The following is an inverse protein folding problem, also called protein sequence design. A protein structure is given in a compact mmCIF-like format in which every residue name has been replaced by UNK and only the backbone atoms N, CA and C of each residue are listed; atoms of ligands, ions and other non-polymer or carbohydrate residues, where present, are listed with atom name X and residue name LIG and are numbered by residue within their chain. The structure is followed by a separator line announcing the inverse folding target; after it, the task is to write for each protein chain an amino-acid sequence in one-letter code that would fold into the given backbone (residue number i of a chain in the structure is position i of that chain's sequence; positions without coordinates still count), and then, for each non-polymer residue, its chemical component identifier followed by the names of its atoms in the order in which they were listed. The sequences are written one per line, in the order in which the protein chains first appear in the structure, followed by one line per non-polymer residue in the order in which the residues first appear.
data_IF_167784560250
#
_entry.id   IF_167784560250
#
_cell.length_a   1.000
_cell.length_b   1.000
_cell.length_c   1.000
_cell.angle_alpha   90.00
_cell.angle_beta   90.00
_cell.angle_gamma   90.00
#
_symmetry.space_group_name_H-M   'P 1'
#
loop_
_entity.id
_entity.type
_entity.pdbx_description
1 polymer ?
#
# COMPACT_ATOMS: atom_id res chain seq x y z
N UNK A 1 37.23 -8.77 -43.26
CA UNK A 1 36.12 -9.68 -43.16
C UNK A 1 35.74 -10.19 -41.69
N UNK A 2 37.29 -10.76 -41.42
CA UNK A 2 37.31 -11.58 -39.80
C UNK A 2 37.14 -10.03 -38.66
N UNK A 3 37.33 -8.81 -38.83
CA UNK A 3 37.79 -7.85 -38.24
C UNK A 3 36.03 -7.30 -37.27
N UNK A 4 35.37 -7.18 -38.42
CA UNK A 4 33.92 -6.42 -38.49
C UNK A 4 33.22 -7.59 -37.54
N UNK A 5 33.39 -9.02 -37.85
CA UNK A 5 32.15 -9.85 -37.15
C UNK A 5 33.22 -10.30 -35.77
N UNK A 6 34.56 -9.85 -35.40
CA UNK A 6 34.88 -9.73 -33.95
C UNK A 6 34.46 -9.24 -32.98
N UNK A 7 34.09 -8.10 -33.91
CA UNK A 7 33.48 -6.66 -33.19
C UNK A 7 32.18 -7.00 -32.94
N UNK A 8 31.48 -7.10 -33.76
CA UNK A 8 30.33 -7.61 -33.93
C UNK A 8 30.15 -8.49 -32.27
N UNK A 9 30.62 -9.53 -32.49
CA UNK A 9 30.42 -10.52 -30.64
C UNK A 9 30.97 -10.01 -29.65
N UNK A 10 32.14 -8.98 -29.69
CA UNK A 10 32.68 -8.50 -28.04
C UNK A 10 31.32 -7.51 -27.98
N UNK A 11 30.76 -7.00 -29.05
CA UNK A 11 29.71 -5.78 -29.07
C UNK A 11 28.60 -6.41 -28.31
N UNK A 12 28.48 -7.65 -28.67
CA UNK A 12 27.07 -8.72 -28.03
C UNK A 12 27.46 -9.16 -26.77
N UNK A 13 28.29 -9.84 -27.16
CA UNK A 13 28.94 -10.10 -25.26
C UNK A 13 29.41 -9.08 -24.44
N UNK A 14 29.31 -7.87 -24.47
CA UNK A 14 29.24 -6.73 -23.83
C UNK A 14 28.08 -6.71 -23.03
N UNK A 15 27.13 -6.48 -24.46
CA UNK A 15 25.94 -6.09 -23.99
C UNK A 15 24.82 -7.36 -23.17
N UNK A 16 25.25 -8.45 -23.44
CA UNK A 16 24.72 -9.57 -22.58
C UNK A 16 25.22 -9.43 -20.87
N UNK A 17 26.65 -9.20 -20.47
CA UNK A 17 27.51 -8.48 -19.27
C UNK A 17 27.08 -7.61 -18.94
N UNK A 18 26.50 -6.38 -19.84
CA UNK A 18 26.30 -5.46 -19.03
C UNK A 18 24.49 -5.74 -18.89
N UNK A 19 23.85 -6.38 -19.45
CA UNK A 19 22.36 -6.82 -19.04
C UNK A 19 21.96 -7.50 -17.72
N UNK A 20 23.08 -9.02 -18.12
CA UNK A 20 23.22 -9.78 -16.81
C UNK A 20 23.60 -9.04 -15.28
N UNK A 21 24.49 -7.95 -15.01
CA UNK A 21 25.24 -7.14 -14.35
C UNK A 21 23.89 -5.93 -13.73
N UNK A 22 23.71 -5.65 -14.70
CA UNK A 22 22.06 -4.72 -14.42
C UNK A 22 21.27 -5.35 -13.42
N UNK A 23 20.70 -6.54 -13.96
CA UNK A 23 19.80 -7.52 -13.48
C UNK A 23 20.44 -7.78 -11.91
N UNK A 24 21.27 -8.20 -11.81
CA UNK A 24 21.95 -8.67 -10.57
C UNK A 24 22.35 -6.85 -9.78
N UNK A 25 22.87 -6.19 -10.05
CA UNK A 25 22.07 -4.87 -8.94
C UNK A 25 20.99 -4.30 -8.95
N UNK A 26 19.99 -4.52 -9.73
CA UNK A 26 18.41 -4.40 -9.33
C UNK A 26 18.17 -5.12 -8.73
N UNK A 27 18.41 -6.62 -8.66
CA UNK A 27 17.69 -7.40 -7.63
C UNK A 27 18.23 -6.94 -6.20
N UNK A 28 20.13 -6.86 -6.00
CA UNK A 28 20.60 -6.67 -4.71
C UNK A 28 19.81 -5.04 -3.96
N UNK A 29 19.40 -4.15 -5.62
CA UNK A 29 18.91 -2.89 -4.19
C UNK A 29 17.40 -2.83 -4.05
N UNK A 30 16.78 -3.80 -5.07
CA UNK A 30 15.26 -3.87 -4.61
C UNK A 30 15.59 -4.54 -3.35
N UNK A 31 16.23 -5.51 -3.31
CA UNK A 31 16.14 -6.24 -2.13
C UNK A 31 16.47 -6.11 -0.54
N UNK A 32 17.54 -4.67 -0.71
CA UNK A 32 17.80 -3.37 0.20
C UNK A 32 16.76 -2.81 0.89
N UNK A 33 16.26 -2.62 -0.42
CA UNK A 33 15.02 -1.24 -0.04
C UNK A 33 13.60 -2.25 0.83
N UNK A 34 13.58 -3.89 0.16
CA UNK A 34 12.49 -4.42 1.12
C UNK A 34 12.80 -4.65 2.44
N UNK A 35 14.34 -4.34 2.47
CA UNK A 35 15.00 -4.86 4.14
C UNK A 35 14.50 -4.05 5.23
N UNK A 36 14.41 -2.62 4.51
CA UNK A 36 14.88 -1.47 5.32
C UNK A 36 12.84 -0.80 5.20
N UNK A 37 11.86 -1.45 4.70
CA UNK A 37 10.46 -0.98 4.17
C UNK A 37 9.97 -2.13 4.98
N UNK A 38 10.27 -3.17 5.54
CA UNK A 38 9.52 -4.47 5.76
C UNK A 38 9.16 -3.88 6.95
N UNK A 39 9.36 -3.30 8.00
CA UNK A 39 8.54 -3.05 9.21
C UNK A 39 7.18 -2.69 9.70
N UNK A 40 7.19 -1.67 8.82
CA UNK A 40 5.59 -0.83 9.12
C UNK A 40 3.99 -1.82 8.25
N UNK A 41 3.22 -2.27 9.12
CA UNK A 41 2.14 -2.57 8.28
C UNK A 41 0.83 -1.69 8.92
N UNK A 42 0.59 -1.39 7.85
CA UNK A 42 -0.77 -0.17 8.22
C UNK A 42 -2.14 -0.97 7.92
N UNK A 43 -2.83 -0.93 8.89
CA UNK A 43 -4.59 -1.68 8.65
C UNK A 43 -5.47 -0.36 7.91
N UNK A 44 -5.96 -0.81 7.11
CA UNK A 44 -7.33 -0.15 5.97
C UNK A 44 -8.51 -0.89 6.83
N UNK A 45 -8.53 -0.27 7.78
CA UNK A 45 -9.63 -0.40 8.50
C UNK A 45 -10.53 1.37 8.15
N UNK A 46 -11.97 0.89 8.24
CA UNK A 46 -12.70 2.10 7.84
C UNK A 46 -13.53 1.96 9.50
N UNK A 47 -13.24 1.74 10.09
CA UNK A 47 -13.26 1.48 12.04
C UNK A 47 -11.76 1.73 12.74
N UNK A 48 -12.67 2.53 13.42
CA UNK A 48 -11.56 2.24 14.82
C UNK A 48 -11.96 2.24 16.18
N UNK A 49 -11.33 1.56 16.89
CA UNK A 49 -11.83 1.24 17.83
C UNK A 49 -11.26 1.66 18.95
N UNK A 50 -12.13 2.70 20.16
CA UNK A 50 -11.24 3.47 21.29
C UNK A 50 -11.53 2.56 22.35
N UNK A 51 -10.42 2.14 23.11
CA UNK A 51 -11.03 1.70 24.93
C UNK A 51 -11.52 2.47 25.58
N UNK A 52 -12.53 2.06 26.44
CA UNK A 52 -13.08 2.37 27.73
C UNK A 52 -12.53 1.82 29.02
N UNK A 53 -12.11 2.70 30.33
CA UNK A 53 -11.78 2.13 31.48
C UNK A 53 -12.67 1.44 32.13
N UNK A 54 -14.30 1.70 31.78
CA UNK A 54 -15.21 0.53 32.54
C UNK A 54 -16.81 0.90 31.18
N UNK A 55 -17.63 -0.30 31.18
CA UNK A 55 -18.34 -0.37 30.49
C UNK A 55 -19.77 1.22 30.81
N UNK A 56 -19.90 1.97 31.72
CA UNK A 56 -20.51 3.23 32.58
C UNK A 56 -19.84 4.49 31.89
N UNK A 57 -18.91 4.13 31.16
CA UNK A 57 -18.81 4.93 30.43
C UNK A 57 -18.98 5.66 28.87
N UNK A 58 -20.11 4.34 28.20
CA UNK A 58 -20.70 4.03 27.30
C UNK A 58 -21.96 5.32 27.49
N UNK A 59 -22.65 4.91 28.80
CA UNK A 59 -23.97 5.69 29.20
C UNK A 59 -23.55 7.32 29.42
N UNK A 60 -22.02 7.77 29.18
CA UNK A 60 -21.80 9.25 29.60
C UNK A 60 -21.52 10.25 28.16
N UNK A 61 -20.59 8.55 27.36
CA UNK A 61 -20.39 9.11 25.93
C UNK A 61 -22.36 9.95 25.26
N UNK A 62 -22.62 8.89 25.36
CA UNK A 62 -24.39 8.74 24.81
C UNK A 62 -24.76 10.18 25.69
N UNK A 63 -24.81 10.40 26.42
CA UNK A 63 -25.78 11.19 27.15
C UNK A 63 -27.07 11.10 27.71
N UNK A 64 -27.74 12.06 28.47
CA UNK A 64 -29.17 12.00 28.50
C UNK A 64 -29.69 12.38 26.88
N UNK A 65 -30.65 11.25 26.27
CA UNK A 65 -31.49 11.45 25.23
C UNK A 65 -30.50 11.18 24.12
N UNK A 66 -29.11 10.98 24.20
CA UNK A 66 -27.99 10.79 23.37
C UNK A 66 -27.49 12.43 22.65
N UNK A 67 -27.86 13.01 23.23
CA UNK A 67 -27.37 14.67 23.35
C UNK A 67 -25.81 14.66 22.86
N UNK A 68 -24.74 14.12 23.68
CA UNK A 68 -23.97 14.08 23.76
C UNK A 68 -23.00 13.28 22.42
N UNK A 69 -23.79 11.95 22.24
CA UNK A 69 -23.39 11.19 20.71
C UNK A 69 -23.36 12.39 19.79
N UNK A 70 -24.91 12.92 19.49
CA UNK A 70 -24.86 13.50 18.61
C UNK A 70 -24.45 14.69 18.32
N UNK A 71 -23.50 14.97 19.47
CA UNK A 71 -22.86 16.41 19.42
C UNK A 71 -21.60 16.06 18.71
N UNK A 72 -21.01 14.68 19.29
CA UNK A 72 -19.65 13.88 18.51
C UNK A 72 -19.87 14.12 17.08
N UNK A 73 -20.89 13.26 16.65
CA UNK A 73 -21.15 12.92 15.25
C UNK A 73 -21.24 14.00 14.40
N UNK A 74 -21.87 15.13 15.06
CA UNK A 74 -22.26 16.38 14.27
C UNK A 74 -20.78 16.74 14.32
N UNK A 75 -19.82 17.52 15.00
CA UNK A 75 -18.98 18.02 15.28
C UNK A 75 -17.54 17.28 14.32
N UNK A 76 -17.51 16.27 14.06
CA UNK A 76 -16.37 14.93 13.61
C UNK A 76 -17.08 14.73 12.48
N UNK A 77 -18.33 14.66 12.04
CA UNK A 77 -18.53 13.39 10.64
C UNK A 77 -18.56 12.12 10.51
N UNK A 78 -18.26 11.23 11.77
CA UNK A 78 -17.78 10.40 12.51
C UNK A 78 -18.73 9.72 12.68
N UNK A 79 -19.27 8.34 12.72
CA UNK A 79 -20.64 7.85 13.44
C UNK A 79 -19.85 7.24 14.38
N UNK A 80 -20.70 7.23 15.65
CA UNK A 80 -20.53 6.17 16.70
C UNK A 80 -21.25 4.89 17.06
N UNK A 81 -20.44 3.79 16.67
CA UNK A 81 -21.69 2.29 17.29
C UNK A 81 -21.17 2.22 18.48
N UNK A 82 -21.76 2.08 19.43
CA UNK A 82 -21.91 1.23 20.52
C UNK A 82 -22.97 0.48 20.52
N UNK A 83 -22.74 -0.69 20.98
CA UNK A 83 -23.04 -2.30 20.50
C UNK A 83 -22.41 -2.95 22.29
N UNK A 84 -22.85 -3.89 22.25
CA UNK A 84 -22.57 -4.98 23.34
C UNK A 84 -21.14 -5.17 23.43
N UNK A 85 -19.55 -4.98 22.58
CA UNK A 85 -18.83 -5.28 22.90
C UNK A 85 -17.89 -4.80 24.16
N UNK A 86 -17.47 -5.18 25.24
CA UNK A 86 -17.25 -4.67 26.32
C UNK A 86 -16.28 -3.86 26.40
N UNK A 87 -16.38 -2.58 27.05
CA UNK A 87 -15.06 -1.48 27.21
C UNK A 87 -14.77 -1.31 25.77
N UNK A 88 -15.87 -0.89 24.89
CA UNK A 88 -14.88 -0.20 23.63
C UNK A 88 -16.07 0.73 22.89
N UNK A 89 -15.63 1.58 21.91
CA UNK A 89 -16.93 2.24 20.82
C UNK A 89 -16.15 2.13 19.76
N UNK A 90 -16.35 1.86 18.62
CA UNK A 90 -15.94 1.60 17.57
C UNK A 90 -16.46 3.00 16.53
N UNK A 91 -15.39 3.87 16.15
CA UNK A 91 -15.37 4.74 15.28
C UNK A 91 -15.68 4.19 13.81
N UNK A 92 -16.72 4.60 13.04
CA UNK A 92 -16.84 4.43 11.35
C UNK A 92 -16.90 5.86 10.39
N UNK A 93 -16.37 5.44 9.56
CA UNK A 93 -15.82 6.99 8.41
C UNK A 93 -14.90 6.63 7.54
N UNK A 94 -15.10 7.06 6.07
CA UNK A 94 -14.21 6.53 4.97
C UNK A 94 -13.30 7.69 5.38
N UNK A 95 -13.48 8.84 6.26
CA UNK A 95 -12.36 9.60 6.20
C UNK A 95 -11.42 9.25 7.29
N UNK A 96 -10.24 9.13 7.26
CA UNK A 96 -9.33 9.00 8.04
C UNK A 96 -8.74 9.72 9.15
N UNK A 97 -8.95 11.31 8.64
CA UNK A 97 -8.46 12.23 9.18
C UNK A 97 -9.61 12.99 9.85
N UNK A 98 -10.58 12.88 9.67
CA UNK A 98 -12.22 12.56 10.56
C UNK A 98 -12.07 11.74 11.74
N UNK A 99 -12.02 10.47 11.23
CA UNK A 99 -12.31 9.29 12.33
C UNK A 99 -10.73 9.27 13.43
N UNK A 100 -9.66 10.15 12.99
CA UNK A 100 -8.49 10.38 14.25
C UNK A 100 -8.99 11.73 15.15
N UNK A 101 -9.70 12.47 14.06
CA UNK A 101 -9.67 13.58 15.11
C UNK A 101 -10.89 12.88 16.08
N UNK A 102 -11.91 12.31 15.88
CA UNK A 102 -13.02 11.69 16.80
C UNK A 102 -12.50 10.91 17.93
N UNK A 103 -11.18 9.91 17.47
CA UNK A 103 -10.53 8.99 18.37
C UNK A 103 -10.03 10.32 19.16
N UNK A 104 -8.89 11.06 18.86
CA UNK A 104 -8.47 11.73 20.01
C UNK A 104 -9.23 12.54 20.55
N UNK A 105 -10.22 13.41 20.50
CA UNK A 105 -11.60 13.54 20.76
C UNK A 105 -12.32 12.95 21.87
N UNK A 106 -12.48 11.52 21.98
CA UNK A 106 -13.12 10.53 22.84
C UNK A 106 -11.81 10.32 23.88
N UNK A 107 -10.56 9.89 23.39
CA UNK A 107 -9.53 9.66 24.18
C UNK A 107 -9.47 10.93 25.26
N UNK A 108 -9.36 11.76 24.83
CA UNK A 108 -9.45 13.21 25.76
C UNK A 108 -10.32 12.93 26.48
N UNK A 109 -11.81 13.52 26.44
CA UNK A 109 -12.72 13.89 27.03
C UNK A 109 -12.93 12.68 27.88
N UNK A 110 -12.48 11.42 27.82
CA UNK A 110 -12.63 9.80 28.96
C UNK A 110 -11.73 10.19 29.36
N UNK A 111 -10.52 10.72 29.52
CA UNK A 111 -9.21 10.81 30.66
C UNK A 111 -9.54 12.22 31.13
N UNK A 112 -10.25 13.84 30.66
CA UNK A 112 -10.81 14.40 31.40
C UNK A 112 -12.41 14.24 32.27
N UNK A 113 -13.28 13.26 32.07
CA UNK A 113 -13.95 13.11 32.25
C UNK A 113 -15.34 13.65 32.27
N UNK A 114 -15.71 15.12 31.72
CA UNK A 114 -16.43 16.38 31.23
C UNK A 114 -17.08 15.72 30.16
N UNK A 115 -18.19 15.04 29.98
CA UNK A 115 -18.39 14.94 28.80
C UNK A 115 -19.91 15.71 28.62
N UNK A 116 -19.76 16.88 27.68
CA UNK A 116 -20.98 17.44 27.36
C UNK A 116 -20.96 18.39 26.26
N UNK A 117 -21.34 18.92 25.62
CA UNK A 117 -21.36 19.19 23.87
C UNK A 117 -20.83 20.67 23.73
N UNK A 118 -21.19 21.20 24.59
CA UNK A 118 -20.04 22.38 24.45
C UNK A 118 -18.28 21.72 24.53
N UNK A 119 -18.17 20.78 25.45
CA UNK A 119 -16.75 20.86 26.10
C UNK A 119 -16.72 19.72 24.76
N UNK A 120 -17.25 18.83 24.03
CA UNK A 120 -16.90 18.18 23.12
C UNK A 120 -16.74 19.27 22.04
N UNK A 121 -17.39 20.36 21.46
CA UNK A 121 -17.05 20.89 20.24
C UNK A 121 -16.05 21.80 20.96
N UNK A 122 -15.22 22.17 21.30
CA UNK A 122 -14.15 22.33 22.06
C UNK A 122 -13.16 21.61 22.22
N UNK A 123 -13.01 20.27 22.08
CA UNK A 123 -12.41 19.23 22.22
C UNK A 123 -12.01 18.66 20.76
N UNK A 124 -13.06 18.98 20.15
CA UNK A 124 -12.60 18.44 18.88
C UNK A 124 -11.66 19.54 17.87
N UNK A 125 -12.06 20.78 18.33
CA UNK A 125 -11.39 21.99 17.39
C UNK A 125 -10.39 22.09 18.21
N UNK A 126 -9.81 21.67 19.15
CA UNK A 126 -8.21 21.60 19.74
C UNK A 126 -7.60 20.22 19.07
N UNK A 127 -8.43 19.24 18.71
CA UNK A 127 -7.85 17.94 18.33
C UNK A 127 -7.43 18.42 16.56
N UNK A 128 -8.28 18.80 16.34
CA UNK A 128 -8.34 19.21 14.61
C UNK A 128 -6.73 19.80 14.38
N UNK A 129 -6.34 20.82 15.68
CA UNK A 129 -5.67 21.65 15.25
C UNK A 129 -4.06 20.75 15.61
N UNK A 130 -4.57 19.99 16.74
CA UNK A 130 -3.11 18.90 16.66
C UNK A 130 -2.48 18.19 15.84
N UNK A 131 -4.10 17.54 15.28
CA UNK A 131 -3.58 16.63 13.59
C UNK A 131 -2.93 17.79 13.02
N UNK A 132 -3.57 18.96 12.51
CA UNK A 132 -2.77 19.35 11.86
C UNK A 132 -1.23 19.67 12.05
N UNK A 133 -0.94 20.18 13.03
CA UNK A 133 0.48 20.05 13.67
C UNK A 133 1.28 18.42 13.32
N UNK A 134 0.72 17.13 14.00
CA UNK A 134 0.90 16.12 13.75
C UNK A 134 1.66 15.82 12.49
N UNK A 135 0.23 16.03 10.92
CA UNK A 135 0.35 16.27 9.45
C UNK A 135 1.71 17.32 9.32
N UNK A 136 1.94 18.28 9.43
CA UNK A 136 3.01 18.98 9.37
C UNK A 136 4.26 18.16 10.02
N UNK A 137 4.49 17.81 10.90
CA UNK A 137 5.63 17.04 11.63
C UNK A 137 5.72 15.65 10.76
N UNK A 138 4.81 15.27 10.41
CA UNK A 138 5.30 13.87 9.84
C UNK A 138 6.08 14.36 8.29
N UNK A 139 5.29 15.28 7.26
CA UNK A 139 5.62 15.62 6.37
C UNK A 139 7.21 16.28 6.41
N UNK A 140 7.40 17.11 7.24
CA UNK A 140 8.90 17.56 7.86
C UNK A 140 9.90 16.30 8.21
N UNK A 141 9.27 15.20 8.51
CA UNK A 141 10.22 14.36 9.07
C UNK A 141 10.50 13.31 7.99
N UNK A 142 9.55 12.88 6.83
CA UNK A 142 9.65 12.30 5.79
C UNK A 142 10.95 13.20 4.71
N UNK A 143 10.66 14.52 4.36
CA UNK A 143 10.91 15.29 3.73
C UNK A 143 13.00 14.90 4.35
N UNK A 144 13.30 15.59 5.87
CA UNK A 144 14.41 15.37 5.93
C UNK A 144 15.01 13.82 6.11
N UNK A 145 14.66 12.54 6.20
CA UNK A 145 14.62 11.10 6.16
C UNK A 145 15.37 11.11 4.90
N UNK A 146 14.31 11.75 3.89
CA UNK A 146 14.92 11.43 2.13
C UNK A 146 15.78 12.34 1.46
N UNK A 147 16.39 13.10 2.84
CA UNK A 147 17.29 14.38 2.49
C UNK A 147 16.70 15.43 1.31
N UNK A 148 15.47 15.67 1.03
CA UNK A 148 15.15 16.54 0.32
C UNK A 148 14.84 17.98 0.50
N UNK A 149 15.04 19.13 -0.16
CA UNK A 149 15.46 20.42 0.41
C UNK A 149 14.18 21.10 -0.70
N UNK A 150 14.19 22.46 -0.17
CA UNK A 150 13.32 23.54 -1.12
C UNK A 150 11.88 23.43 -1.69
N UNK A 151 11.02 21.79 -0.58
CA UNK A 151 9.86 21.95 -0.61
C UNK A 151 8.82 22.90 -0.60
N UNK A 152 8.18 23.29 -0.74
CA UNK A 152 6.78 24.67 -0.11
C UNK A 152 6.52 23.78 0.98
N UNK A 153 5.97 24.86 2.14
CA UNK A 153 5.44 24.52 3.23
C UNK A 153 4.14 23.30 3.17
N UNK A 154 3.25 24.21 1.96
CA UNK A 154 1.95 23.37 2.30
C UNK A 154 2.15 21.77 1.09
N UNK A 155 3.06 21.67 0.76
CA UNK A 155 3.38 19.96 -0.26
C UNK A 155 3.73 19.56 1.21
N UNK A 156 4.70 20.03 2.14
CA UNK A 156 5.44 19.22 3.26
C UNK A 156 3.57 19.06 4.01
N UNK A 157 3.00 19.36 4.07
CA UNK A 157 1.38 19.52 5.35
C UNK A 157 1.01 18.47 4.00
N UNK A 158 0.81 18.41 3.00
CA UNK A 158 -0.15 17.18 1.85
C UNK A 158 0.89 16.29 2.40
N UNK A 159 2.47 15.93 2.06
CA UNK A 159 3.38 14.95 2.64
C UNK A 159 2.76 14.32 3.80
N UNK A 160 2.74 15.00 4.54
CA UNK A 160 1.85 14.60 5.99
C UNK A 160 0.77 13.98 6.02
N UNK A 161 0.09 14.61 5.44
CA UNK A 161 -1.39 14.18 5.30
C UNK A 161 -1.76 12.43 5.11
N UNK A 162 -0.89 12.23 3.77
CA UNK A 162 -1.02 10.93 3.54
C UNK A 162 -0.49 9.87 4.54
N UNK A 163 0.14 10.21 5.64
CA UNK A 163 0.42 9.33 6.83
C UNK A 163 -1.56 8.88 7.09
N UNK A 164 -2.02 9.48 6.96
CA UNK A 164 -3.62 9.13 7.31
C UNK A 164 -4.68 8.80 5.89
N UNK A 165 -3.99 8.19 5.13
CA UNK A 165 -4.22 7.83 4.08
C UNK A 165 -3.91 6.71 3.45
N UNK A 166 -4.94 5.40 3.41
CA UNK A 166 -4.15 4.41 2.94
C UNK A 166 -5.24 3.59 1.63
N UNK A 167 -4.60 3.10 0.82
CA UNK A 167 -4.76 2.87 -0.97
C UNK A 167 -4.41 1.47 -1.04
N UNK A 168 -5.47 0.53 -1.04
CA UNK A 168 -5.11 -0.93 -1.10
C UNK A 168 -4.20 -1.58 -0.59
N UNK A 169 -4.67 -1.47 1.17
CA UNK A 169 -4.21 -1.86 2.05
C UNK A 169 -2.89 -1.51 2.48
N UNK A 170 -1.88 -0.64 1.50
CA UNK A 170 -0.77 0.08 1.99
C UNK A 170 -1.00 1.85 2.43
N UNK A 171 -0.18 1.86 3.57
CA UNK A 171 0.23 3.40 4.03
C UNK A 171 0.28 4.44 2.83
N UNK A 172 -0.15 5.52 2.06
CA UNK A 172 0.37 6.36 1.24
C UNK A 172 1.59 6.97 1.55
N UNK A 173 1.71 7.46 3.17
CA UNK A 173 3.20 7.75 2.99
C UNK A 173 4.35 7.54 2.95
N UNK A 174 3.86 5.67 3.70
CA UNK A 174 4.96 4.93 3.68
C UNK A 174 5.40 4.57 2.20
N UNK A 175 4.39 4.15 1.44
CA UNK A 175 4.63 4.16 -0.02
C UNK A 175 5.00 4.69 -0.39
N UNK A 176 5.27 6.50 -0.53
CA UNK A 176 5.78 7.35 -0.99
C UNK A 176 7.18 7.45 -0.67
N UNK A 177 7.31 7.39 0.56
CA UNK A 177 9.01 7.39 1.08
C UNK A 177 9.74 6.14 0.27
N UNK A 178 8.90 4.76 0.15
CA UNK A 178 9.63 3.61 -0.79
C UNK A 178 9.69 3.68 -1.51
N UNK A 179 8.88 4.34 -2.53
CA UNK A 179 9.24 4.91 -3.76
C UNK A 179 10.22 5.64 -4.39
N UNK A 180 10.42 6.99 -3.19
CA UNK A 180 11.29 7.69 -2.97
C UNK A 180 12.70 7.41 -3.45
N UNK A 181 12.83 6.25 -1.98
CA UNK A 181 14.36 5.65 -1.57
C UNK A 181 14.69 4.67 -3.10
N UNK A 182 13.85 3.67 -3.50
CA UNK A 182 14.11 2.99 -4.84
C UNK A 182 14.28 3.74 -5.72
N UNK A 183 13.88 4.61 -5.88
CA UNK A 183 13.80 5.90 -7.01
C UNK A 183 15.10 6.52 -7.34
N UNK A 184 15.85 6.52 -5.62
CA UNK A 184 17.08 7.43 -5.30
C UNK A 184 18.35 6.32 -5.46
N UNK A 185 17.88 5.17 -5.69
CA UNK A 185 19.09 3.84 -5.48
C UNK A 185 19.03 3.67 -7.04
N UNK A 186 17.97 3.45 -7.83
CA UNK A 186 17.68 3.14 -9.28
C UNK A 186 18.87 4.63 -10.41
N UNK A 187 18.48 5.83 -9.70
CA UNK A 187 18.61 6.68 -10.39
C UNK A 187 20.35 7.16 -9.70
N UNK A 188 20.92 6.65 -9.15
CA UNK A 188 22.34 6.52 -8.80
C UNK A 188 23.08 5.96 -9.54
N UNK A 189 22.31 4.75 -10.23
CA UNK A 189 22.72 3.54 -10.96
C UNK A 189 22.93 3.97 -12.43
N UNK A 190 21.72 4.61 -12.99
CA UNK A 190 21.40 4.88 -14.08
C UNK A 190 22.13 6.45 -14.51
N UNK A 191 22.80 7.18 -13.60
CA UNK A 191 23.36 8.05 -13.66
C UNK A 191 22.31 9.22 -13.97
N UNK A 192 21.17 9.30 -13.46
CA UNK A 192 20.26 10.06 -12.97
C UNK A 192 20.19 10.64 -12.09
N UNK A 193 19.63 12.18 -12.04
CA UNK A 193 19.70 13.03 -11.08
C UNK A 193 18.87 11.97 -9.50
N UNK A 194 20.05 12.21 -8.06
CA UNK A 194 19.16 11.52 -7.50
C UNK A 194 18.26 12.13 -6.41
N UNK A 195 18.46 13.41 -6.06
CA UNK A 195 17.43 13.96 -5.65
C UNK A 195 16.65 14.66 -6.22
N UNK A 196 16.48 14.37 -7.33
CA UNK A 196 15.04 14.44 -8.36
C UNK A 196 14.35 13.17 -8.05
N UNK A 197 14.73 12.27 -8.49
CA UNK A 197 14.19 10.79 -8.31
C UNK A 197 13.50 11.38 -7.04
N UNK A 198 14.14 10.93 -5.96
CA UNK A 198 14.01 11.25 -4.59
C UNK A 198 12.59 12.06 -4.65
N UNK A 199 12.75 13.12 -4.90
CA UNK A 199 11.80 14.43 -4.75
C UNK A 199 10.27 13.63 -5.40
N UNK A 200 10.03 13.24 -6.54
CA UNK A 200 9.25 13.16 -8.02
C UNK A 200 9.22 11.85 -7.19
N UNK A 201 9.55 10.53 -6.38
CA UNK A 201 9.01 8.95 -5.84
C UNK A 201 8.13 9.72 -4.69
N UNK A 202 8.46 10.91 -3.61
CA UNK A 202 7.68 11.31 -2.81
C UNK A 202 6.40 11.88 -2.79
N UNK A 203 6.42 12.94 -4.16
CA UNK A 203 5.38 13.13 -4.51
C UNK A 203 4.48 12.59 -5.74
N UNK A 204 4.90 11.60 -5.62
CA UNK A 204 4.22 10.99 -7.48
C UNK A 204 2.44 10.53 -6.89
N UNK A 205 2.44 10.35 -5.65
CA UNK A 205 1.00 10.25 -5.31
C UNK A 205 0.21 11.60 -4.42
N UNK A 206 0.74 12.51 -4.18
CA UNK A 206 0.79 13.44 -3.47
C UNK A 206 -1.14 14.05 -3.75
N UNK A 207 -1.79 13.61 -5.04
CA UNK A 207 -2.83 13.82 -5.10
C UNK A 207 -3.79 13.22 -3.97
N UNK A 208 -2.76 12.10 -3.89
CA UNK A 208 -4.07 10.88 -2.70
C UNK A 208 -4.79 11.57 -1.32
N UNK A 209 -3.86 12.98 -0.82
CA UNK A 209 -4.09 13.53 0.11
C UNK A 209 -5.24 14.20 -0.17
N UNK A 210 -5.86 14.67 -0.83
CA UNK A 210 -7.23 15.32 -1.33
C UNK A 210 -7.96 14.67 -2.76
N UNK A 211 -7.72 13.58 -2.94
CA UNK A 211 -8.74 12.48 -3.78
C UNK A 211 -10.27 12.83 -2.80
N UNK A 212 -10.52 12.44 -1.50
CA UNK A 212 -11.60 12.79 -1.20
C UNK A 212 -12.54 14.53 -1.41
N UNK A 213 -11.83 14.99 -1.38
CA UNK A 213 -12.20 16.42 -1.11
C UNK A 213 -12.35 17.02 -2.27
N UNK A 214 -11.27 16.63 -3.31
CA UNK A 214 -11.36 17.06 -5.13
C UNK A 214 -12.02 15.98 -6.15
N UNK A 215 -12.87 16.48 -6.96
CA UNK A 215 -13.04 15.11 -8.28
C UNK A 215 -12.11 15.23 -9.16
N UNK A 216 -12.02 14.21 -9.42
CA UNK A 216 -10.40 13.95 -10.34
C UNK A 216 -9.67 12.80 -9.86
N UNK A 217 -8.79 12.02 -10.63
CA UNK A 217 -7.90 11.34 -10.53
C UNK A 217 -7.04 12.03 -9.56
N UNK A 218 -6.47 11.17 -8.44
CA UNK A 218 -5.40 11.35 -7.89
C UNK A 218 -4.28 12.24 -8.60
N UNK A 219 -3.85 11.57 -9.70
CA UNK A 219 -2.42 12.05 -11.16
C UNK A 219 -3.11 12.96 -11.05
N UNK A 220 -4.32 13.89 -11.69
CA UNK A 220 -4.27 14.93 -11.99
C UNK A 220 -4.18 15.93 -11.22
N UNK A 221 -4.99 15.48 -9.71
CA UNK A 221 -4.60 16.32 -8.80
C UNK A 221 -3.71 16.69 -8.13
N UNK A 222 -2.59 15.34 -8.22
CA UNK A 222 -1.07 15.62 -7.74
C UNK A 222 -0.41 16.21 -9.06
N UNK A 223 -0.74 16.57 -10.04
CA UNK A 223 -0.52 17.34 -11.27
C UNK A 223 -0.35 19.34 -11.16
N UNK A 224 -1.87 19.43 -10.61
CA UNK A 224 -2.50 20.33 -10.65
C UNK A 224 -1.79 20.94 -9.64
N UNK A 225 -1.46 20.23 -8.48
CA UNK A 225 -1.04 21.05 -6.83
C UNK A 225 0.87 21.10 -7.36
N UNK A 226 1.67 20.30 -7.91
CA UNK A 226 3.14 20.80 -8.18
C UNK A 226 3.13 21.47 -9.34
N UNK A 227 1.73 22.04 -10.19
CA UNK A 227 2.07 22.97 -11.15
C UNK A 227 2.04 24.55 -10.04
N UNK A 228 0.97 24.78 -9.16
CA UNK A 228 1.13 25.28 -8.69
C UNK A 228 1.71 25.84 -7.41
N UNK A 229 2.27 24.32 -7.02
CA UNK A 229 3.81 25.01 -6.05
C UNK A 229 4.99 24.87 -6.81
N UNK A 230 5.15 25.48 -8.33
CA UNK A 230 6.14 25.17 -9.09
C UNK A 230 6.99 24.59 -9.12
N UNK A 231 7.00 23.37 -8.82
CA UNK A 231 7.67 21.69 -8.74
C UNK A 231 8.32 22.22 -10.58
N UNK A 232 9.35 21.27 -10.60
CA UNK A 232 10.20 20.91 -12.16
C UNK A 232 9.28 19.80 -12.85
N UNK A 233 9.39 20.70 -13.78
CA UNK A 233 8.67 19.72 -15.25
C UNK A 233 8.53 18.70 -15.22
N UNK A 234 10.17 18.09 -15.10
CA UNK A 234 10.36 16.72 -15.15
C UNK A 234 9.85 16.33 -14.19
N UNK A 235 9.68 16.31 -13.02
CA UNK A 235 8.81 15.91 -11.88
C UNK A 235 7.63 15.83 -12.14
N UNK A 236 6.97 16.96 -12.61
CA UNK A 236 5.61 16.84 -12.99
C UNK A 236 5.36 15.93 -14.01
N UNK A 237 5.98 15.88 -15.01
CA UNK A 237 6.18 14.56 -15.92
C UNK A 237 6.00 13.49 -15.55
N UNK A 238 6.69 12.90 -14.14
CA UNK A 238 6.83 11.35 -13.95
C UNK A 238 5.80 11.56 -12.91
N UNK A 239 5.09 12.54 -12.60
CA UNK A 239 3.99 12.01 -11.42
C UNK A 239 2.88 12.04 -12.57
N UNK A 240 2.80 12.43 -13.55
CA UNK A 240 1.82 12.53 -14.83
C UNK A 240 1.45 10.97 -15.72
N UNK A 241 2.91 10.34 -15.64
CA UNK A 241 3.08 8.98 -16.54
C UNK A 241 3.15 8.47 -15.37
N UNK A 242 3.37 8.14 -14.36
CA UNK A 242 3.81 6.99 -13.21
C UNK A 242 2.56 5.56 -13.32
N UNK A 243 1.36 5.70 -13.87
CA UNK A 243 0.49 4.72 -14.55
C UNK A 243 0.23 4.15 -15.86
N UNK A 244 1.14 5.25 -16.70
CA UNK A 244 0.87 4.89 -18.26
C UNK A 244 -0.06 5.60 -19.00
N UNK A 245 -0.98 6.44 -17.67
CA UNK A 245 -2.20 7.07 -18.90
C UNK A 245 -1.38 7.97 -19.82
N UNK A 246 -0.04 8.47 -19.21
CA UNK A 246 0.55 9.49 -20.29
C UNK A 246 2.02 8.49 -20.25
N UNK A 247 2.63 8.60 -21.50
CA UNK A 247 3.59 7.56 -22.11
C UNK A 247 4.81 8.54 -21.38
N UNK A 248 5.23 7.53 -20.71
CA UNK A 248 6.90 8.38 -20.30
C UNK A 248 8.02 8.91 -21.31
N UNK A 249 8.32 9.77 -21.27
CA UNK A 249 9.10 10.65 -22.05
C UNK A 249 11.02 11.02 -21.48
N UNK A 250 10.78 10.63 -19.90
CA UNK A 250 12.33 10.69 -19.90
C UNK A 250 12.48 9.65 -18.66
N UNK A 251 13.87 9.36 -18.45
CA UNK A 251 14.34 8.48 -17.76
C UNK A 251 13.71 8.41 -16.35
N UNK A 252 13.43 10.02 -16.03
CA UNK A 252 13.07 9.58 -14.58
C UNK A 252 11.24 8.96 -14.15
N UNK A 253 10.76 9.28 -15.37
CA UNK A 253 9.30 8.83 -15.59
C UNK A 253 9.45 7.23 -15.60
N UNK A 254 10.45 6.66 -16.34
CA UNK A 254 10.36 5.39 -16.38
C UNK A 254 10.74 4.62 -14.80
N UNK A 255 12.02 5.20 -14.33
CA UNK A 255 12.34 4.68 -12.73
C UNK A 255 10.88 4.90 -11.60
N UNK A 256 10.03 6.25 -11.90
CA UNK A 256 9.28 6.12 -11.36
C UNK A 256 8.16 5.20 -11.33
N UNK A 257 7.91 5.24 -12.63
CA UNK A 257 6.72 3.42 -12.85
C UNK A 257 7.16 2.27 -12.04
N UNK A 258 8.61 2.38 -12.70
CA UNK A 258 9.07 1.50 -12.22
C UNK A 258 9.13 1.31 -10.34
N UNK A 259 9.51 1.57 -9.92
CA UNK A 259 9.43 1.98 -8.41
C UNK A 259 7.87 1.85 -8.01
N UNK A 260 7.06 2.33 -8.05
CA UNK A 260 5.61 2.19 -7.63
C UNK A 260 5.15 1.11 -8.17
N UNK A 261 5.31 0.15 -9.23
CA UNK A 261 4.90 -1.14 -8.60
C UNK A 261 5.75 -2.08 -8.74
N UNK A 262 7.17 -1.68 -7.90
CA UNK A 262 8.10 -2.11 -7.04
C UNK A 262 7.63 -2.34 -5.96
N UNK A 263 7.23 -1.32 -5.43
CA UNK A 263 6.63 -1.07 -3.74
C UNK A 263 5.30 -1.96 -3.84
N UNK A 264 3.96 -1.78 -4.61
CA UNK A 264 3.32 -2.19 -4.60
C UNK A 264 3.16 -3.33 -4.73
N UNK A 265 3.75 -3.92 -5.34
CA UNK A 265 3.96 -5.60 -5.88
C UNK A 265 4.50 -6.49 -4.42
N UNK A 266 5.32 -5.90 -3.59
CA UNK A 266 6.19 -6.26 -3.11
C UNK A 266 5.47 -7.52 -1.72
N UNK A 267 5.71 -8.45 -1.13
CA UNK A 267 5.52 -9.26 -0.33
C UNK A 267 4.89 -8.44 0.86
N UNK A 268 3.76 -8.48 1.33
CA UNK A 268 2.95 -7.15 2.31
C UNK A 268 2.54 -6.10 2.66
N UNK A 269 2.92 -5.87 0.70
CA UNK A 269 2.87 -4.25 1.26
C UNK A 269 1.66 -4.10 1.15
N UNK A 270 0.37 -4.82 0.40
CA UNK A 270 -1.15 -4.70 0.50
C UNK A 270 -1.48 -5.89 1.15
N UNK A 271 -2.47 -5.49 2.19
CA UNK A 271 -3.15 -6.01 3.16
C UNK A 271 -4.33 -6.31 2.01
N UNK A 272 -4.47 -7.99 1.75
CA UNK A 272 -5.88 -8.59 1.23
C UNK A 272 -6.55 -8.56 2.38
N UNK A 273 -7.75 -8.21 2.00
CA UNK A 273 -8.91 -8.23 2.92
C UNK A 273 -9.15 -10.05 3.15
N UNK A 274 -9.47 -10.19 4.51
CA UNK A 274 -9.21 -11.67 4.90
C UNK A 274 -10.48 -12.48 3.59
N UNK A 275 -11.25 -12.12 3.19
CA UNK A 275 -12.49 -12.54 2.19
C UNK A 275 -12.26 -12.55 1.25
N UNK A 276 -10.90 -11.72 0.32
CA UNK A 276 -10.08 -12.19 -0.86
C UNK A 276 -9.20 -12.96 -0.64
N UNK A 277 -8.70 -12.96 0.01
CA UNK A 277 -7.63 -14.16 0.67
C UNK A 277 -8.50 -15.36 0.93
N UNK A 278 -9.43 -15.60 1.52
CA UNK A 278 -10.45 -17.16 1.83
C UNK A 278 -10.91 -17.32 0.66
N UNK A 279 -11.32 -16.49 -0.63
CA UNK A 279 -11.81 -16.20 -1.80
C UNK A 279 -10.43 -16.84 -2.73
N UNK A 280 -9.21 -16.70 -2.70
CA UNK A 280 -8.24 -16.90 -3.68
C UNK A 280 -7.59 -18.18 -3.14
N UNK A 281 -7.79 -19.04 -1.71
CA UNK A 281 -7.32 -20.37 -1.23
C UNK A 281 -8.72 -20.84 -2.13
N UNK A 282 -9.91 -20.68 -2.04
CA UNK A 282 -10.96 -21.37 -2.18
C UNK A 282 -10.93 -21.94 -3.64
N UNK A 283 -10.59 -20.66 -4.33
CA UNK A 283 -10.71 -20.67 -5.65
C UNK A 283 -9.05 -21.64 -6.60
N UNK A 284 -7.96 -21.58 -5.76
CA UNK A 284 -6.95 -22.47 -5.80
C UNK A 284 -7.48 -23.89 -5.91
N UNK A 285 -8.22 -23.90 -4.70
CA UNK A 285 -8.60 -25.72 -4.33
C UNK A 285 -9.46 -26.39 -5.18
N UNK A 286 -10.56 -25.32 -5.32
CA UNK A 286 -11.26 -24.98 -6.94
C UNK A 286 -10.80 -25.67 -8.05
N UNK A 287 -9.68 -24.81 -8.98
CA UNK A 287 -9.05 -25.20 -9.81
C UNK A 287 -8.85 -26.30 -9.78
N UNK A 288 -7.81 -26.62 -8.63
CA UNK A 288 -6.69 -27.93 -8.44
C UNK A 288 -7.66 -28.85 -8.77
N UNK A 289 -8.71 -29.17 -7.48
CA UNK A 289 -9.72 -30.40 -7.27
C UNK A 289 -10.46 -30.21 -9.03
N UNK A 290 -10.71 -29.39 -9.97
CA UNK A 290 -11.34 -29.90 -11.09
C UNK A 290 -11.06 -30.77 -12.25
N UNK A 291 -9.73 -31.39 -11.72
CA UNK A 291 -8.69 -32.16 -12.51
C UNK A 291 -9.20 -33.60 -12.56
N UNK A 292 -9.32 -34.27 -13.27
CA UNK A 292 -10.07 -35.84 -13.16
C UNK A 292 -8.89 -36.49 -12.95
N UNK A 293 -8.76 -37.62 -11.73
CA UNK A 293 -7.78 -37.92 -10.76
C UNK A 293 -7.66 -37.51 -9.66
N UNK A 294 -7.79 -35.97 -9.37
CA UNK A 294 -7.80 -35.78 -8.12
C UNK A 294 -8.94 -36.02 -7.07
N UNK A 295 -8.40 -36.10 -5.42
CA UNK A 295 -9.06 -36.55 -4.93
C UNK A 295 -9.47 -35.70 -4.01
N UNK A 296 -8.44 -35.16 -3.85
CA UNK A 296 -8.69 -33.77 -2.83
C UNK A 296 -7.21 -32.65 -2.89
N UNK A 297 -7.98 -30.91 -2.96
CA UNK A 297 -6.86 -30.31 -2.86
C UNK A 297 -6.85 -29.65 -1.80
N UNK A 298 -5.38 -29.06 -0.92
CA UNK A 298 -5.57 -28.15 0.29
C UNK A 298 -4.48 -26.70 -0.48
N UNK A 299 -4.86 -25.99 0.00
CA UNK A 299 -4.13 -24.54 -0.02
C UNK A 299 -3.36 -24.30 0.94
N UNK A 300 -1.95 -24.41 1.33
CA UNK A 300 -0.90 -24.57 2.35
C UNK A 300 -0.24 -23.42 2.51
N UNK A 301 0.60 -23.06 3.67
CA UNK A 301 1.09 -21.79 3.55
C UNK A 301 0.83 -20.30 2.97
N UNK A 302 -0.53 -20.12 3.34
CA UNK A 302 -1.04 -18.59 3.22
C UNK A 302 -1.30 -18.90 1.60
N UNK A 303 -1.65 -19.48 1.18
CA UNK A 303 -1.80 -19.77 -1.04
C UNK A 303 -0.61 -20.02 -1.56
N UNK A 304 0.75 -19.96 -0.70
CA UNK A 304 2.06 -20.61 -1.52
C UNK A 304 2.39 -21.92 -2.09
N UNK A 305 1.59 -22.43 -1.29
CA UNK A 305 2.13 -24.38 -1.62
C UNK A 305 0.31 -24.49 -1.99
N UNK A 306 0.30 -25.47 -2.97
CA UNK A 306 -0.92 -26.04 -3.34
C UNK A 306 -0.67 -27.74 -3.08
N UNK A 307 -1.30 -28.46 -1.92
CA UNK A 307 -0.89 -29.90 -1.94
C UNK A 307 -2.34 -30.48 -2.43
N UNK A 308 -1.97 -31.37 -3.87
CA UNK A 308 -3.11 -31.92 -4.41
C UNK A 308 -2.96 -33.50 -4.00
N UNK A 309 -4.04 -34.39 -3.68
CA UNK A 309 -4.28 -35.40 -3.03
C UNK A 309 -4.81 -36.21 -4.73
N UNK A 310 -3.85 -37.08 -5.48
CA UNK A 310 -4.59 -37.97 -6.26
C UNK A 310 -4.96 -38.89 -5.67
N UNK A 311 -6.23 -39.93 -6.76
CA UNK A 311 -6.30 -41.12 -6.80
C UNK A 311 -5.58 -42.23 -7.01
N UNK A 312 -4.34 -43.10 -6.80
CA UNK A 312 -3.65 -43.99 -6.91
C UNK A 312 -4.17 -44.82 -8.03
N UNK A 313 -5.43 -44.97 -7.83
CA UNK A 313 -6.36 -45.93 -8.94
C UNK A 313 -6.44 -45.31 -10.39
N UNK A 314 -5.83 -44.27 -10.97
CA UNK A 314 -6.85 -43.29 -11.47
C UNK A 314 -5.41 -42.65 -12.31
N UNK A 315 -4.28 -42.34 -11.49
CA UNK A 315 -2.82 -41.37 -12.04
C UNK A 315 -1.63 -42.25 -11.82
N UNK A 316 -0.91 -42.58 -12.58
CA UNK A 316 0.10 -43.31 -12.35
C UNK A 316 1.08 -42.21 -12.19
N UNK A 317 2.26 -42.69 -11.64
CA UNK A 317 3.55 -42.14 -11.28
C UNK A 317 4.45 -40.98 -12.47
N UNK A 318 3.89 -41.61 -13.94
CA UNK A 318 3.92 -40.79 -15.32
C UNK A 318 3.17 -39.76 -15.48
N UNK A 319 2.18 -39.85 -14.94
CA UNK A 319 0.52 -39.13 -15.56
C UNK A 319 0.83 -37.68 -14.19
N UNK A 320 1.48 -37.69 -12.73
CA UNK A 320 1.74 -36.95 -12.01
C UNK A 320 2.14 -36.07 -12.59
N UNK A 321 3.52 -35.80 -13.07
CA UNK A 321 4.39 -34.60 -13.62
C UNK A 321 3.36 -34.10 -14.40
N UNK A 322 2.55 -34.49 -15.33
CA UNK A 322 1.99 -34.28 -16.48
C UNK A 322 0.78 -33.32 -15.87
N UNK A 323 0.18 -33.89 -14.95
CA UNK A 323 -0.83 -33.17 -14.17
C UNK A 323 -0.40 -31.96 -13.42
N UNK A 324 0.57 -32.15 -12.44
CA UNK A 324 1.53 -30.73 -11.80
C UNK A 324 1.37 -29.62 -13.37
N UNK A 325 2.26 -29.92 -14.09
CA UNK A 325 2.12 -29.20 -15.37
C UNK A 325 0.73 -28.14 -15.74
N UNK A 326 -0.02 -29.26 -15.87
CA UNK A 326 -1.59 -28.91 -16.53
C UNK A 326 -2.15 -28.16 -15.17
N UNK A 327 -1.98 -28.40 -14.33
CA UNK A 327 -2.42 -27.61 -12.75
C UNK A 327 -1.78 -25.74 -12.68
N UNK A 328 -0.50 -26.09 -12.74
CA UNK A 328 0.10 -24.93 -12.37
C UNK A 328 -0.32 -23.67 -13.83
N UNK A 329 0.03 -24.27 -14.81
CA UNK A 329 -0.32 -23.20 -16.50
C UNK A 329 -1.53 -23.19 -16.19
N UNK A 330 -3.12 -23.61 -15.48
CA UNK A 330 -4.23 -23.48 -15.43
C UNK A 330 -4.58 -22.49 -13.99
N UNK A 331 -3.69 -22.22 -13.32
CA UNK A 331 -3.28 -21.54 -12.18
C UNK A 331 -2.81 -19.89 -12.44
N UNK A 332 -1.78 -20.54 -13.62
CA UNK A 332 -1.22 -19.28 -14.49
C UNK A 332 -2.33 -18.51 -15.47
N UNK A 333 -2.88 -19.28 -15.83
CA UNK A 333 -3.86 -18.64 -17.18
C UNK A 333 -4.81 -18.07 -16.31
N UNK A 334 -5.36 -18.69 -14.79
CA UNK A 334 -6.63 -18.04 -14.56
C UNK A 334 -6.76 -17.20 -13.39
N UNK A 335 -5.68 -17.15 -12.50
CA UNK A 335 -5.74 -16.49 -11.01
C UNK A 335 -4.40 -15.61 -11.34
N UNK A 336 -4.68 -14.24 -10.89
CA UNK A 336 -3.73 -12.93 -10.75
C UNK A 336 -3.23 -13.38 -9.39
N UNK A 337 -1.88 -13.70 -9.20
CA UNK A 337 -0.94 -14.04 -8.23
C UNK A 337 0.08 -13.23 -7.90
N UNK A 338 0.29 -12.36 -6.53
CA UNK A 338 1.66 -11.98 -6.81
C UNK A 338 2.69 -12.85 -5.83
N UNK A 339 3.42 -13.56 -6.63
CA UNK A 339 4.43 -14.28 -6.44
C UNK A 339 4.31 -15.76 -7.71
N UNK A 340 5.03 -16.77 -6.16
CA UNK A 340 5.43 -18.10 -7.09
C UNK A 340 4.66 -19.12 -5.98
N UNK A 341 3.42 -19.95 -6.68
CA UNK A 341 2.97 -20.96 -6.25
C UNK A 341 3.62 -22.27 -6.42
N UNK A 342 3.81 -23.02 -5.07
CA UNK A 342 4.33 -24.29 -5.58
C UNK A 342 3.23 -25.19 -5.77
N UNK A 343 3.38 -25.78 -6.33
CA UNK A 343 2.23 -27.15 -6.84
C UNK A 343 2.62 -28.56 -6.74
N UNK A 344 2.26 -29.41 -6.03
CA UNK A 344 3.06 -30.54 -4.53
C UNK A 344 1.63 -31.39 -4.63
N UNK A 345 2.08 -32.25 -5.74
CA UNK A 345 0.60 -33.37 -6.42
C UNK A 345 1.58 -34.64 -5.27
N UNK A 346 0.92 -35.30 -4.94
CA UNK A 346 1.15 -36.40 -4.00
C UNK A 346 0.10 -37.89 -4.04
N UNK A 347 0.66 -38.61 -4.39
CA UNK A 347 0.25 -40.35 -4.69
C UNK A 347 0.27 -40.84 -3.59
N UNK A 348 -0.64 -41.05 -2.94
CA UNK A 348 -0.48 -42.58 -2.00
C UNK A 348 -0.53 -43.98 -2.23
N UNK A 349 0.03 -44.68 -2.03
CA UNK A 349 -0.40 -45.86 -2.44
C UNK A 349 -0.46 -47.17 -1.70
#
# INVERSE_FOLDING_TARGET
ESSAASDVYKRQAYETDLKENCDGIARNLIGQAISRCAADHCSETTVSVVPLPSDEMKGRIIGREGRNIRALETATGVDLIIDDTPEAITLSSFDQTRREVARMTLERLIGDGRIHPARIEETVEKCRHDLELQMKREGERAVMELGIHGLHPDLIKLIGRLKYRTSFGQNALTHSMEVAWVAGLLAGEMGVNVTMARRAGLLHDIGKALDHEIEGSHVQIGVDICRKYKENTQIIHAIEAHHGDVEPKTPLAFIIQACDAISAARPGARRENVESYVKRLENLEEISSSFEGVEQAFAVQAGREVRIMVKPDVISDDQVILLARSIAKKIEDTLDYPGQIKVNVIRES
#
